data_IF_842375795611
#
_entry.id   IF_842375795611
#
_cell.length_a   1.000
_cell.length_b   1.000
_cell.length_c   1.000
_cell.angle_alpha   90.00
_cell.angle_beta   90.00
_cell.angle_gamma   90.00
#
_symmetry.space_group_name_H-M   'P 1'
#
loop_
_entity.id
_entity.type
_entity.pdbx_description
1 polymer ?
#
# COMPACT_ATOMS: atom_id res chain seq x y z
N UNK A 1 29.69 13.00 -2.93
CA UNK A 1 30.10 12.57 -2.26
C UNK A 1 28.93 11.19 -1.69
N UNK A 2 29.33 9.70 -1.51
CA UNK A 2 28.92 9.15 -0.61
C UNK A 2 27.36 10.03 0.00
N UNK A 3 26.33 10.00 -0.26
CA UNK A 3 25.19 10.01 0.78
C UNK A 3 25.53 9.11 1.85
N UNK A 4 25.44 9.91 2.80
CA UNK A 4 25.59 9.54 4.52
C UNK A 4 23.96 8.89 5.01
N UNK A 5 24.52 7.51 5.81
CA UNK A 5 22.97 6.90 6.18
C UNK A 5 22.12 8.15 7.21
N UNK A 6 21.01 7.85 7.05
CA UNK A 6 20.47 8.87 7.85
C UNK A 6 19.22 8.16 8.61
N UNK A 7 18.52 8.53 10.21
CA UNK A 7 17.46 7.62 10.22
C UNK A 7 16.38 8.42 10.41
N UNK A 8 15.31 7.35 9.44
CA UNK A 8 14.73 7.33 9.10
C UNK A 8 13.43 6.80 9.36
N UNK A 9 12.21 6.99 9.86
CA UNK A 9 11.12 6.32 9.32
C UNK A 9 10.73 5.57 8.33
N UNK A 10 10.80 4.09 8.30
CA UNK A 10 10.13 3.53 7.13
C UNK A 10 8.77 4.39 6.46
N UNK A 11 9.01 5.55 5.13
CA UNK A 11 8.48 6.41 4.83
C UNK A 11 7.82 5.77 3.27
N UNK A 12 6.48 4.85 3.73
CA UNK A 12 5.86 4.59 2.23
C UNK A 12 5.33 5.52 1.83
N UNK A 13 6.07 7.02 1.76
CA UNK A 13 5.12 7.84 1.18
C UNK A 13 5.78 8.11 -0.34
N UNK A 14 4.89 7.76 -1.09
CA UNK A 14 5.58 8.06 -2.72
C UNK A 14 4.48 9.04 -3.51
N UNK A 15 5.00 8.99 -4.76
CA UNK A 15 3.65 9.95 -5.80
C UNK A 15 2.42 8.61 -5.90
N UNK A 16 2.67 7.71 -6.26
CA UNK A 16 1.18 6.81 -6.22
C UNK A 16 1.21 6.14 -4.51
N UNK A 17 0.25 6.84 -3.72
CA UNK A 17 0.02 6.79 -2.27
C UNK A 17 -1.00 5.71 -2.43
N UNK A 18 -1.75 5.67 -2.69
CA UNK A 18 -2.67 4.22 -2.92
C UNK A 18 -2.37 2.93 -3.43
N UNK A 19 -1.72 2.03 -2.67
CA UNK A 19 -1.45 0.90 -3.42
C UNK A 19 -2.38 0.54 -4.34
N UNK A 20 -3.58 0.07 -4.43
CA UNK A 20 -4.51 -0.79 -5.14
C UNK A 20 -4.09 0.11 -7.02
N UNK A 21 -3.66 1.26 -6.84
CA UNK A 21 -2.98 1.58 -7.86
C UNK A 21 -1.92 1.26 -9.00
N UNK A 22 -0.89 0.15 -7.88
CA UNK A 22 0.40 -0.30 -8.29
C UNK A 22 0.12 -1.04 -9.30
N UNK A 23 -0.67 -1.97 -9.46
CA UNK A 23 -1.40 -3.05 -10.35
C UNK A 23 -1.58 -2.30 -11.54
N UNK A 24 -2.26 -1.41 -11.63
CA UNK A 24 -2.88 -0.10 -12.87
C UNK A 24 -1.25 0.59 -13.72
N UNK A 25 -0.38 0.64 -12.99
CA UNK A 25 0.86 1.96 -13.46
C UNK A 25 1.70 0.29 -13.91
N UNK A 26 1.36 -0.51 -13.23
CA UNK A 26 2.65 -1.88 -13.35
C UNK A 26 2.19 -2.46 -14.55
N UNK A 27 0.79 -2.44 -14.87
CA UNK A 27 0.53 -3.07 -16.54
C UNK A 27 0.85 -2.21 -17.08
N UNK A 28 0.69 -0.96 -16.99
CA UNK A 28 1.34 0.35 -18.43
C UNK A 28 2.54 -0.18 -18.16
N UNK A 29 3.38 -0.12 -17.24
CA UNK A 29 4.60 0.12 -17.45
C UNK A 29 5.24 -1.23 -18.11
N UNK A 30 4.53 -2.80 -17.84
CA UNK A 30 4.74 -3.90 -18.44
C UNK A 30 5.09 -4.16 -19.96
N UNK A 31 4.36 -3.21 -20.51
CA UNK A 31 4.15 -3.05 -21.93
C UNK A 31 5.53 -2.62 -22.58
N UNK A 32 6.71 -1.63 -21.37
CA UNK A 32 7.82 -1.44 -21.68
C UNK A 32 9.20 -2.38 -21.56
N UNK A 33 8.73 -3.86 -20.98
CA UNK A 33 9.57 -4.48 -20.19
C UNK A 33 10.48 -4.78 -21.43
N UNK A 34 12.00 -4.97 -20.93
CA UNK A 34 12.94 -4.92 -21.87
C UNK A 34 13.95 -4.06 -22.99
N UNK A 35 13.02 -2.42 -22.69
CA UNK A 35 12.97 -1.60 -23.74
C UNK A 35 14.20 -0.61 -22.32
N UNK A 36 15.02 0.14 -23.36
CA UNK A 36 15.76 0.76 -22.68
C UNK A 36 15.28 2.24 -22.05
N UNK A 37 15.75 1.91 -21.19
CA UNK A 37 14.92 3.42 -20.33
C UNK A 37 15.81 4.54 -20.49
N UNK A 38 15.18 5.88 -21.10
CA UNK A 38 15.48 6.98 -21.61
C UNK A 38 14.34 7.96 -21.63
N UNK A 39 14.73 8.86 -22.44
CA UNK A 39 14.24 10.27 -22.75
C UNK A 39 12.65 9.67 -23.51
N UNK A 40 13.10 8.85 -24.60
CA UNK A 40 11.86 8.42 -25.37
C UNK A 40 11.16 7.32 -25.03
N UNK A 41 11.67 6.44 -24.25
CA UNK A 41 10.68 5.42 -23.63
C UNK A 41 9.96 6.18 -22.31
N UNK A 42 10.39 6.93 -21.49
CA UNK A 42 9.45 7.75 -20.59
C UNK A 42 8.18 8.60 -20.91
N UNK A 43 8.85 9.30 -22.55
CA UNK A 43 7.95 10.05 -23.12
C UNK A 43 6.64 9.46 -23.28
N UNK A 44 6.80 7.58 -23.98
CA UNK A 44 5.94 7.05 -24.42
C UNK A 44 5.06 6.87 -23.52
N UNK A 45 5.92 6.11 -22.11
CA UNK A 45 4.81 5.74 -20.95
C UNK A 45 4.43 6.44 -20.14
N UNK A 46 4.55 8.36 -20.45
CA UNK A 46 3.81 9.42 -19.33
C UNK A 46 3.10 9.53 -20.36
N UNK A 47 2.77 9.37 -21.67
CA UNK A 47 1.71 9.38 -22.47
C UNK A 47 0.60 8.68 -22.71
N UNK A 48 1.26 7.14 -22.46
CA UNK A 48 0.03 5.94 -22.04
C UNK A 48 -0.83 6.07 -20.56
N UNK A 49 0.36 6.61 -20.00
CA UNK A 49 -0.70 7.02 -18.74
C UNK A 49 -1.45 8.60 -18.52
N UNK A 50 -1.10 9.30 -19.12
CA UNK A 50 -2.28 10.07 -19.79
C UNK A 50 -3.63 9.63 -20.82
N UNK A 51 -3.23 9.13 -21.77
CA UNK A 51 -3.91 8.56 -22.43
C UNK A 51 -5.44 7.69 -21.92
N UNK A 52 -5.18 6.73 -20.89
CA UNK A 52 -6.01 6.37 -19.72
C UNK A 52 -6.55 6.84 -18.81
N UNK A 53 -6.42 8.31 -18.63
CA UNK A 53 -6.07 9.27 -17.15
C UNK A 53 -6.14 8.91 -15.72
N UNK A 54 -5.12 7.55 -15.77
CA UNK A 54 -4.61 6.73 -14.63
C UNK A 54 -3.25 8.24 -14.23
N UNK A 55 -3.04 8.84 -14.66
CA UNK A 55 -1.88 9.96 -14.16
C UNK A 55 -2.26 11.31 -14.90
N UNK A 56 -2.43 12.26 -13.84
CA UNK A 56 -3.25 13.75 -14.53
C UNK A 56 -1.85 15.09 -13.95
N UNK A 57 -1.19 15.54 -14.85
CA UNK A 57 -0.42 16.40 -14.14
C UNK A 57 -1.17 17.68 -13.91
N UNK A 58 -0.03 18.80 -13.31
CA UNK A 58 -0.61 20.23 -12.35
C UNK A 58 -1.39 21.15 -13.79
N UNK A 59 -0.92 20.96 -14.91
CA UNK A 59 -1.14 21.83 -15.99
C UNK A 59 -1.87 21.06 -17.34
N UNK A 60 -3.06 21.29 -17.58
CA UNK A 60 -3.70 20.47 -18.18
C UNK A 60 -3.98 21.58 -19.93
N UNK A 61 -4.23 21.08 -21.09
CA UNK A 61 -5.32 22.12 -21.51
C UNK A 61 -6.76 21.70 -21.36
N UNK A 62 -7.38 22.83 -21.67
CA UNK A 62 -9.24 23.46 -21.41
C UNK A 62 -9.92 21.94 -22.37
N UNK A 63 -9.70 21.41 -23.31
CA UNK A 63 -10.09 20.33 -23.64
C UNK A 63 -9.86 19.19 -23.45
N UNK A 64 -8.76 19.21 -22.65
CA UNK A 64 -8.32 17.57 -21.94
C UNK A 64 -9.37 18.14 -20.31
N UNK A 65 -9.61 19.06 -19.24
CA UNK A 65 -10.12 19.51 -18.55
C UNK A 65 -11.74 19.68 -18.97
N UNK A 66 -12.05 19.74 -19.91
CA UNK A 66 -13.52 19.50 -19.96
C UNK A 66 -13.63 17.87 -20.18
N UNK A 67 -13.37 17.27 -21.04
CA UNK A 67 -13.12 15.43 -21.50
C UNK A 67 -13.09 14.81 -19.81
N UNK A 68 -12.07 15.06 -18.79
CA UNK A 68 -12.13 14.97 -17.71
C UNK A 68 -12.95 15.71 -16.53
N UNK A 69 -13.82 16.31 -16.54
CA UNK A 69 -14.56 17.34 -15.50
C UNK A 69 -15.68 16.19 -15.05
N UNK A 70 -16.29 14.94 -15.91
CA UNK A 70 -16.65 14.09 -14.78
C UNK A 70 -15.98 12.63 -13.93
N UNK A 71 -14.98 13.27 -14.62
CA UNK A 71 -13.84 12.08 -13.42
C UNK A 71 -12.76 12.92 -11.97
N UNK A 72 -12.46 11.79 -11.27
CA UNK A 72 -11.70 12.04 -10.14
C UNK A 72 -10.35 11.60 -10.32
N UNK A 73 -9.35 12.71 -9.70
CA UNK A 73 -8.54 12.19 -9.99
C UNK A 73 -7.93 11.08 -9.45
N UNK A 74 -7.54 9.75 -9.80
CA UNK A 74 -7.15 8.64 -9.54
C UNK A 74 -7.74 7.28 -10.27
N UNK A 75 -8.84 8.26 -11.22
CA UNK A 75 -9.83 7.09 -11.68
C UNK A 75 -9.31 7.43 -13.10
N UNK A 76 -10.03 5.83 -14.27
CA UNK A 76 -9.44 6.07 -15.24
C UNK A 76 -10.83 7.34 -16.05
N UNK A 77 -9.78 7.40 -17.21
CA UNK A 77 -11.02 8.51 -17.99
C UNK A 77 -11.89 7.72 -18.64
N UNK A 78 -13.27 8.31 -19.12
CA UNK A 78 -13.98 6.96 -19.72
C UNK A 78 -13.67 7.42 -21.23
N UNK A 79 -13.00 8.54 -21.57
CA UNK A 79 -12.84 8.35 -23.33
C UNK A 79 -11.45 8.39 -22.89
N UNK A 80 -10.64 7.94 -24.21
CA UNK A 80 -9.38 7.66 -24.05
C UNK A 80 -8.41 9.05 -24.20
N UNK A 81 -7.58 9.75 -24.16
CA UNK A 81 -7.00 11.09 -25.37
C UNK A 81 -6.00 10.71 -26.04
N UNK A 82 -6.34 11.79 -27.15
CA UNK A 82 -5.50 11.68 -28.06
C UNK A 82 -4.19 11.66 -28.67
N UNK A 83 -3.45 11.54 -29.10
CA UNK A 83 -2.37 11.03 -29.48
C UNK A 83 -1.18 12.58 -29.20
N UNK A 84 -2.32 13.79 -29.66
CA UNK A 84 -1.53 15.09 -29.76
C UNK A 84 -2.36 15.95 -28.36
N UNK A 85 -3.33 15.55 -27.59
CA UNK A 85 -3.42 15.74 -26.39
C UNK A 85 -2.24 15.49 -25.40
N UNK A 86 -1.85 14.15 -25.66
CA UNK A 86 -1.09 13.51 -24.75
C UNK A 86 0.68 14.36 -24.60
N UNK A 87 0.97 14.55 -26.25
CA UNK A 87 1.94 14.86 -26.38
C UNK A 87 2.12 16.48 -26.08
N UNK A 88 1.17 17.10 -26.01
CA UNK A 88 0.86 18.79 -25.85
C UNK A 88 1.25 18.57 -23.69
N UNK A 89 0.12 17.67 -23.37
CA UNK A 89 0.25 17.61 -21.89
C UNK A 89 1.70 17.33 -21.34
N UNK A 90 2.85 15.95 -22.17
CA UNK A 90 3.82 16.23 -21.59
C UNK A 90 4.80 17.71 -21.83
N UNK A 91 4.90 18.16 -22.80
CA UNK A 91 5.67 19.35 -23.05
C UNK A 91 5.07 20.32 -21.98
N UNK A 92 3.76 20.35 -22.03
CA UNK A 92 3.80 21.80 -21.07
C UNK A 92 3.79 21.23 -19.43
N UNK A 93 4.03 20.14 -19.28
CA UNK A 93 4.70 19.73 -17.59
C UNK A 93 5.75 19.36 -17.52
N UNK A 94 6.92 19.72 -18.77
CA UNK A 94 8.48 19.47 -18.46
C UNK A 94 8.93 20.47 -17.86
N UNK A 95 9.40 20.21 -16.78
CA UNK A 95 10.73 21.60 -16.44
C UNK A 95 11.55 21.98 -17.36
N UNK A 96 12.03 20.77 -18.20
CA UNK A 96 13.07 21.74 -19.49
C UNK A 96 12.39 21.97 -20.65
N UNK A 97 10.85 22.19 -20.95
CA UNK A 97 10.73 23.09 -22.07
C UNK A 97 9.40 24.00 -21.42
N UNK A 98 9.48 24.29 -19.92
CA UNK A 98 8.84 25.07 -19.32
C UNK A 98 9.21 25.27 -18.02
N UNK A 99 10.42 26.97 -17.64
CA UNK A 99 11.10 27.22 -16.74
C UNK A 99 10.26 27.67 -15.63
N UNK A 100 9.09 27.76 -15.50
CA UNK A 100 7.85 27.92 -14.88
C UNK A 100 7.89 26.60 -13.36
N UNK A 101 8.39 25.42 -14.02
CA UNK A 101 7.68 24.64 -13.25
C UNK A 101 9.39 24.44 -12.60
N UNK A 102 9.61 24.17 -11.30
CA UNK A 102 10.38 23.88 -10.68
C UNK A 102 10.70 22.45 -11.07
N UNK A 103 11.78 21.89 -11.85
CA UNK A 103 11.87 20.33 -11.72
C UNK A 103 12.76 20.11 -10.58
N UNK A 104 12.09 18.72 -10.41
CA UNK A 104 12.95 17.72 -9.09
C UNK A 104 14.15 16.90 -10.34
N UNK A 105 15.16 16.76 -8.57
CA UNK A 105 16.02 15.82 -9.78
C UNK A 105 16.54 14.95 -8.84
N UNK A 106 15.94 13.52 -9.34
CA UNK A 106 16.62 12.17 -8.56
C UNK A 106 17.95 11.70 -8.78
N UNK A 107 18.40 11.53 -7.87
CA UNK A 107 19.84 10.62 -8.25
C UNK A 107 19.76 9.58 -9.40
N UNK A 108 21.40 9.70 -10.32
CA UNK A 108 21.07 9.03 -11.63
C UNK A 108 20.32 9.32 -12.71
N UNK A 109 19.34 10.09 -12.12
CA UNK A 109 18.54 10.76 -13.47
C UNK A 109 18.51 11.83 -13.80
N UNK A 110 17.82 12.48 -15.23
CA UNK A 110 18.01 13.63 -16.24
C UNK A 110 16.98 14.38 -15.53
N UNK A 111 17.09 15.85 -15.27
CA UNK A 111 16.16 16.27 -14.54
C UNK A 111 14.70 16.60 -15.06
N UNK A 112 13.93 16.50 -14.50
CA UNK A 112 12.11 16.66 -15.48
C UNK A 112 11.69 14.98 -15.55
N UNK A 113 11.01 14.83 -16.56
CA UNK A 113 10.06 13.31 -16.59
C UNK A 113 11.11 12.18 -16.65
N UNK A 114 12.41 12.09 -16.69
CA UNK A 114 13.04 10.72 -16.09
C UNK A 114 13.16 10.95 -14.35
N UNK A 115 13.22 11.85 -13.88
CA UNK A 115 13.06 12.11 -12.44
C UNK A 115 12.32 11.81 -11.56
N UNK A 116 10.90 12.52 -12.84
CA UNK A 116 9.49 11.88 -12.24
C UNK A 116 9.37 10.72 -12.31
N UNK A 117 9.68 9.64 -13.27
CA UNK A 117 9.82 8.45 -13.44
C UNK A 117 10.24 7.33 -12.12
N UNK A 118 11.31 7.94 -11.85
CA UNK A 118 11.98 7.31 -10.67
C UNK A 118 11.23 7.20 -9.19
N UNK A 119 10.61 8.54 -9.21
CA UNK A 119 9.73 9.14 -8.14
C UNK A 119 8.47 8.03 -8.57
N UNK A 120 7.97 8.05 -9.13
CA UNK A 120 6.31 6.96 -9.66
C UNK A 120 6.94 5.49 -9.00
N UNK A 121 7.90 4.94 -9.29
CA UNK A 121 8.11 3.78 -9.68
C UNK A 121 9.43 3.06 -8.29
N UNK A 122 9.72 4.06 -7.61
CA UNK A 122 10.81 3.95 -6.50
C UNK A 122 10.90 3.12 -5.85
N UNK A 123 9.44 3.18 -4.61
CA UNK A 123 8.64 2.20 -4.04
C UNK A 123 8.60 0.47 -4.53
N UNK A 124 8.03 0.56 -6.11
CA UNK A 124 8.51 -0.73 -7.01
C UNK A 124 9.30 -1.19 -6.88
N UNK A 125 10.72 -0.79 -7.57
CA UNK A 125 12.03 -1.00 -7.77
C UNK A 125 12.14 -1.65 -6.14
N UNK A 126 11.66 -0.80 -4.86
CA UNK A 126 12.28 -1.17 -3.59
C UNK A 126 11.60 -2.61 -3.14
N UNK A 127 9.97 -2.49 -3.46
CA UNK A 127 9.71 -4.04 -3.44
C UNK A 127 10.18 -5.06 -4.55
N UNK A 128 11.17 -5.05 -4.98
CA UNK A 128 11.63 -5.69 -6.23
C UNK A 128 10.32 -6.26 -7.26
N UNK A 129 9.38 -5.51 -7.57
CA UNK A 129 8.41 -5.90 -8.54
C UNK A 129 9.36 -5.04 -10.22
N UNK A 130 10.05 -4.10 -10.19
CA UNK A 130 10.75 -3.99 -11.50
C UNK A 130 12.07 -3.07 -11.00
N UNK A 131 13.23 -3.68 -11.74
CA UNK A 131 13.82 -3.51 -11.94
C UNK A 131 14.64 -2.35 -12.96
N UNK A 132 15.02 -0.91 -12.63
CA UNK A 132 15.36 0.01 -13.76
C UNK A 132 16.73 0.83 -13.07
N UNK A 133 17.15 1.26 -14.50
CA UNK A 133 18.48 2.48 -14.58
C UNK A 133 18.27 2.91 -15.49
N UNK A 134 18.70 4.50 -15.62
CA UNK A 134 18.71 5.44 -16.51
C UNK A 134 20.17 4.64 -17.76
N UNK A 135 19.55 4.48 -18.90
CA UNK A 135 20.25 3.93 -20.22
C UNK A 135 20.09 2.04 -19.96
N UNK A 136 19.61 1.54 -18.85
CA UNK A 136 19.44 0.18 -19.14
C UNK A 136 18.25 -0.06 -19.45
N UNK A 137 18.16 -1.09 -19.52
CA UNK A 137 16.77 -2.28 -19.97
C UNK A 137 15.60 -2.31 -18.69
N UNK A 138 14.61 -1.82 -18.67
CA UNK A 138 13.51 -2.14 -17.75
C UNK A 138 13.59 -3.80 -17.84
N UNK A 139 13.16 -4.44 -16.15
CA UNK A 139 13.24 -5.63 -16.24
C UNK A 139 12.41 -5.90 -14.85
N UNK A 140 10.90 -6.57 -15.37
CA UNK A 140 10.28 -7.05 -14.79
C UNK A 140 10.71 -8.51 -13.97
N UNK A 141 10.29 -8.43 -12.58
CA UNK A 141 10.41 -9.68 -11.98
C UNK A 141 9.36 -10.55 -12.17
N UNK A 142 9.09 -11.50 -11.22
CA UNK A 142 8.00 -12.42 -11.46
C UNK A 142 7.20 -12.06 -10.37
N UNK A 143 7.45 -11.47 -8.98
CA UNK A 143 6.29 -10.70 -8.34
C UNK A 143 6.02 -9.31 -9.04
N UNK A 144 6.72 -8.81 -10.03
CA UNK A 144 6.22 -7.75 -10.97
C UNK A 144 5.28 -7.91 -11.73
N UNK A 145 5.47 -9.09 -12.30
CA UNK A 145 4.43 -9.77 -13.36
C UNK A 145 3.18 -10.38 -12.89
N UNK A 146 3.16 -11.05 -11.49
CA UNK A 146 1.79 -10.74 -10.71
C UNK A 146 1.08 -9.87 -10.30
N UNK A 147 1.76 -8.81 -10.09
CA UNK A 147 0.92 -7.46 -9.69
C UNK A 147 0.60 -6.92 -11.41
N UNK A 148 1.48 -7.04 -12.35
CA UNK A 148 1.28 -6.39 -13.61
C UNK A 148 -0.39 -6.91 -13.95
N UNK A 149 -0.31 -8.31 -14.23
CA UNK A 149 -1.82 -9.54 -14.15
C UNK A 149 -2.73 -9.12 -13.84
N UNK A 150 -2.81 -8.50 -12.27
CA UNK A 150 -3.99 -8.66 -11.90
C UNK A 150 -4.76 -7.72 -12.52
N UNK A 151 -4.38 -6.81 -13.44
CA UNK A 151 -5.59 -6.18 -14.07
C UNK A 151 -5.33 -6.45 -15.73
N UNK A 152 -5.67 -5.92 -16.45
CA UNK A 152 -5.85 -5.92 -18.22
C UNK A 152 -6.78 -4.47 -18.28
N UNK A 153 -5.69 -3.58 -19.03
CA UNK A 153 -6.15 -2.24 -19.16
C UNK A 153 -6.06 -2.22 -20.76
N UNK A 154 -7.21 -1.88 -21.90
CA UNK A 154 -6.86 -1.63 -22.89
C UNK A 154 -7.82 -0.45 -23.25
N UNK A 155 -7.90 -0.22 -24.86
CA UNK A 155 -8.46 0.63 -25.50
C UNK A 155 -9.25 0.23 -26.53
N UNK A 156 -10.65 0.11 -26.63
CA UNK A 156 -11.34 -0.79 -27.83
C UNK A 156 -12.23 0.16 -28.27
N UNK A 157 -12.02 0.41 -29.52
CA UNK A 157 -13.38 0.99 -30.43
C UNK A 157 -13.46 3.02 -29.81
N UNK A 158 -12.26 3.32 -29.02
CA UNK A 158 -12.69 4.89 -28.18
C UNK A 158 -12.85 4.75 -27.09
N UNK A 159 -13.04 3.25 -26.35
CA UNK A 159 -13.63 2.94 -24.93
C UNK A 159 -12.27 2.64 -24.16
N UNK A 160 -11.87 2.90 -23.15
CA UNK A 160 -11.22 2.70 -21.84
C UNK A 160 -11.97 1.61 -21.03
N UNK A 161 -11.26 0.02 -21.34
CA UNK A 161 -12.00 -1.06 -20.34
C UNK A 161 -10.63 -1.33 -19.69
N UNK A 162 -11.23 -1.35 -18.23
CA UNK A 162 -9.99 -2.33 -17.36
C UNK A 162 -10.96 -2.93 -16.49
N UNK A 163 -10.23 -4.37 -16.56
CA UNK A 163 -10.73 -5.67 -16.22
C UNK A 163 -9.86 -6.31 -14.82
N UNK A 164 -10.21 -6.61 -13.66
CA UNK A 164 -9.48 -7.42 -13.12
C UNK A 164 -9.48 -8.74 -13.03
N UNK A 165 -8.43 -9.56 -14.37
CA UNK A 165 -8.41 -10.75 -14.38
C UNK A 165 -7.79 -11.76 -13.66
N UNK A 166 -7.02 -11.38 -12.25
CA UNK A 166 -6.41 -12.03 -11.09
C UNK A 166 -6.57 -11.56 -10.09
N UNK A 167 -7.40 -11.48 -9.40
CA UNK A 167 -7.90 -10.35 -8.73
C UNK A 167 -6.95 -10.91 -7.15
N UNK A 168 -6.18 -12.14 -7.05
CA UNK A 168 -5.47 -12.66 -6.15
C UNK A 168 -3.86 -12.35 -6.39
N UNK A 169 -3.56 -12.50 -7.48
CA UNK A 169 -2.11 -11.97 -7.56
C UNK A 169 -1.74 -10.64 -6.65
N UNK A 170 -2.23 -9.92 -6.80
CA UNK A 170 -2.28 -8.03 -6.24
C UNK A 170 -1.77 -8.88 -4.98
N UNK A 171 -2.91 -9.67 -3.86
CA UNK A 171 -2.41 -9.76 -2.44
C UNK A 171 -0.77 -10.57 -2.89
N UNK A 172 -0.57 -11.66 -3.08
CA UNK A 172 0.53 -12.59 -3.61
C UNK A 172 1.58 -11.25 -3.57
N UNK A 173 1.84 -10.80 -4.70
CA UNK A 173 2.70 -9.83 -5.12
C UNK A 173 3.32 -9.11 -3.76
N UNK A 174 1.88 -8.20 -3.08
CA UNK A 174 2.60 -7.52 -1.89
C UNK A 174 2.65 -8.65 -0.68
N UNK A 175 2.81 -9.78 -0.14
CA UNK A 175 2.84 -10.82 0.62
C UNK A 175 4.08 -10.97 0.68
N UNK A 176 4.84 -11.51 -0.63
CA UNK A 176 5.72 -12.02 -1.30
C UNK A 176 6.67 -10.88 -0.89
N UNK A 177 6.39 -10.06 -1.17
CA UNK A 177 7.43 -8.76 -1.64
C UNK A 177 7.72 -8.28 0.04
N UNK A 178 6.99 -7.98 1.15
CA UNK A 178 6.69 -7.55 2.25
C UNK A 178 7.18 -8.38 3.05
N UNK A 179 6.98 -9.83 2.78
CA UNK A 179 7.84 -10.62 3.57
C UNK A 179 9.20 -10.70 3.32
N UNK A 180 10.09 -9.73 2.63
CA UNK A 180 11.22 -9.85 2.37
C UNK A 180 11.94 -8.85 2.68
N UNK A 181 10.84 -7.84 2.60
CA UNK A 181 11.33 -6.34 2.33
C UNK A 181 12.30 -5.86 3.80
N UNK A 182 13.46 -5.38 3.32
CA UNK A 182 14.51 -4.75 4.42
C UNK A 182 14.46 -3.28 4.26
N UNK A 183 14.50 -2.37 5.95
CA UNK A 183 14.52 -1.42 6.11
C UNK A 183 15.69 -0.36 4.91
N UNK A 184 17.09 -1.38 5.47
CA UNK A 184 18.12 -0.80 5.28
C UNK A 184 18.33 -1.27 4.00
N UNK A 185 18.33 -0.67 2.94
CA UNK A 185 18.70 -1.76 1.41
C UNK A 185 19.42 -0.58 0.50
N UNK A 186 20.29 -1.48 -0.59
CA UNK A 186 21.05 -0.42 -1.26
C UNK A 186 20.30 0.54 -1.67
N UNK A 187 18.81 0.75 -2.12
CA UNK A 187 18.29 1.34 -2.59
C UNK A 187 17.59 2.77 -1.84
N UNK A 188 17.59 2.61 -0.29
CA UNK A 188 17.07 3.37 0.67
C UNK A 188 18.16 4.21 1.39
N UNK A 189 19.20 3.22 2.15
CA UNK A 189 19.56 3.17 3.08
C UNK A 189 19.53 4.19 4.35
N UNK A 190 18.78 3.18 4.62
CA UNK A 190 18.52 4.01 6.11
C UNK A 190 18.95 3.35 7.68
N UNK A 191 19.36 4.24 8.30
CA UNK A 191 20.34 3.25 10.06
C UNK A 191 19.29 2.43 10.29
N UNK A 192 18.05 1.81 9.88
CA UNK A 192 17.10 0.79 10.82
C UNK A 192 17.31 -0.36 9.89
N UNK A 193 17.81 -1.26 10.38
CA UNK A 193 18.46 -2.72 10.08
C UNK A 193 16.84 -3.50 10.85
N UNK A 194 15.58 -3.25 10.25
CA UNK A 194 14.63 -4.62 9.95
C UNK A 194 14.08 -4.69 9.20
N UNK A 195 12.92 -5.54 9.37
CA UNK A 195 12.49 -6.10 8.16
C UNK A 195 10.43 -5.82 8.85
N UNK A 196 10.13 -4.73 8.56
CA UNK A 196 8.90 -4.12 8.72
C UNK A 196 7.66 -5.40 9.17
N UNK A 197 7.34 -5.84 7.88
CA UNK A 197 6.19 -7.09 8.99
C UNK A 197 6.68 -8.15 9.65
N UNK A 198 7.81 -8.38 9.53
CA UNK A 198 8.19 -9.47 10.37
C UNK A 198 8.17 -8.56 11.92
N UNK A 199 8.90 -7.31 12.01
CA UNK A 199 8.99 -6.67 13.27
C UNK A 199 7.25 -6.69 13.59
N UNK A 200 6.76 -6.64 12.99
CA UNK A 200 5.33 -5.90 12.86
C UNK A 200 4.38 -7.23 14.19
N UNK A 201 4.26 -8.18 13.15
CA UNK A 201 3.89 -9.60 13.29
C UNK A 201 4.43 -10.17 14.64
N UNK A 202 5.73 -10.20 14.66
CA UNK A 202 5.74 -10.53 15.80
C UNK A 202 6.07 -10.24 17.31
N UNK A 203 5.81 -9.05 16.50
CA UNK A 203 5.26 -7.85 17.96
C UNK A 203 3.57 -8.15 18.49
N UNK A 204 3.08 -7.90 17.63
CA UNK A 204 1.77 -8.26 17.85
C UNK A 204 1.48 -9.89 18.25
N UNK A 205 2.50 -11.23 17.85
CA UNK A 205 1.90 -12.23 18.29
C UNK A 205 2.54 -12.25 20.22
N UNK A 206 4.05 -11.37 20.28
CA UNK A 206 3.96 -11.15 21.62
C UNK A 206 3.15 -10.71 22.56
N UNK A 207 2.39 -9.64 22.40
CA UNK A 207 0.89 -8.97 22.85
C UNK A 207 0.08 -9.43 23.03
N UNK A 208 -0.79 -10.50 21.83
CA UNK A 208 -1.47 -11.47 21.66
C UNK A 208 -1.13 -12.45 23.06
N UNK A 209 0.35 -13.13 23.15
CA UNK A 209 0.27 -14.31 24.12
C UNK A 209 0.46 -13.11 25.38
N UNK A 210 0.35 -12.20 25.47
CA UNK A 210 0.09 -11.52 27.26
C UNK A 210 -1.60 -11.82 27.65
N UNK A 211 -1.36 -12.49 28.60
CA UNK A 211 -2.45 -12.75 29.36
C UNK A 211 -3.02 -10.71 29.90
N UNK A 212 -2.42 -10.36 30.14
CA UNK A 212 -2.94 -8.77 30.62
C UNK A 212 -3.29 -8.12 29.35
N UNK A 213 -3.33 -8.42 28.16
CA UNK A 213 -3.87 -7.97 27.24
C UNK A 213 -5.06 -8.07 26.16
N UNK A 214 -5.46 -9.74 26.37
CA UNK A 214 -6.71 -10.07 26.25
C UNK A 214 -6.51 -10.65 24.94
N UNK A 215 -5.41 -10.73 23.93
CA UNK A 215 -5.13 -11.11 22.73
C UNK A 215 -5.64 -9.53 21.88
N UNK A 216 -5.16 -8.18 22.62
CA UNK A 216 -5.92 -7.36 21.67
C UNK A 216 -4.82 -6.74 20.65
N UNK A 217 -3.79 -7.35 20.20
CA UNK A 217 -2.93 -6.67 18.78
C UNK A 217 -2.32 -5.66 19.74
N UNK A 218 -1.61 -4.53 18.45
CA UNK A 218 -1.08 -3.69 18.41
C UNK A 218 -1.99 -2.35 18.49
N UNK A 219 -1.98 -1.24 19.61
CA UNK A 219 -2.67 -0.26 19.20
C UNK A 219 -2.54 0.43 17.59
N UNK A 220 -3.36 0.90 16.84
CA UNK A 220 -3.32 2.06 16.08
C UNK A 220 -2.24 3.39 16.56
N UNK A 221 -2.25 3.85 17.96
CA UNK A 221 -1.50 4.67 18.57
C UNK A 221 -0.25 4.17 18.64
N UNK A 222 0.35 2.97 18.94
CA UNK A 222 1.43 2.71 19.29
C UNK A 222 1.94 2.21 17.85
N UNK A 223 1.48 2.18 16.61
CA UNK A 223 2.01 1.62 14.78
C UNK A 223 3.49 2.75 14.92
N UNK A 224 3.73 4.03 15.36
CA UNK A 224 4.68 4.82 15.25
C UNK A 224 6.08 4.33 15.32
N UNK A 225 5.94 3.36 16.64
CA UNK A 225 7.02 2.81 17.67
C UNK A 225 7.41 1.69 16.68
N UNK A 226 6.92 0.47 15.86
CA UNK A 226 6.99 0.12 14.79
C UNK A 226 7.61 0.23 13.88
N UNK A 227 7.52 1.56 12.88
CA UNK A 227 8.07 2.08 12.26
C UNK A 227 9.55 3.18 12.25
N UNK A 228 9.50 3.32 13.66
CA UNK A 228 10.77 4.46 14.12
C UNK A 228 11.44 3.29 14.72
N UNK A 229 11.53 2.15 15.27
CA UNK A 229 12.37 0.93 15.54
C UNK A 229 13.23 0.28 14.82
N UNK A 230 14.58 0.58 15.20
CA UNK A 230 16.11 0.48 14.42
C UNK A 230 16.31 -1.13 14.28
N UNK A 231 15.88 -2.06 14.55
CA UNK A 231 16.30 -3.63 14.56
C UNK A 231 14.74 -4.38 14.33
N UNK A 232 15.31 -5.64 14.78
CA UNK A 232 14.29 -6.62 14.45
C UNK A 232 13.84 -7.30 15.74
N UNK A 233 14.43 -6.42 17.13
CA UNK A 233 14.06 -7.06 18.13
C UNK A 233 12.80 -6.59 19.06
N UNK A 234 12.02 -7.51 18.15
CA UNK A 234 10.19 -7.35 18.66
C UNK A 234 10.52 -7.43 20.48
N UNK A 235 11.20 -8.47 21.10
CA UNK A 235 10.77 -8.59 22.43
C UNK A 235 11.50 -7.14 23.20
N UNK A 236 12.59 -6.44 23.06
CA UNK A 236 12.69 -5.03 23.13
C UNK A 236 11.85 -3.92 22.94
N UNK A 237 11.00 -3.84 21.61
CA UNK A 237 9.58 -3.08 21.30
C UNK A 237 8.34 -3.74 21.85
N UNK A 238 8.03 -4.90 22.41
CA UNK A 238 7.19 -5.31 23.04
C UNK A 238 7.30 -4.82 24.35
N UNK A 239 7.86 -4.95 25.04
CA UNK A 239 8.72 -4.60 26.81
C UNK A 239 8.18 -2.69 26.63
N UNK A 240 8.79 -2.19 25.26
CA UNK A 240 8.83 -0.66 25.62
C UNK A 240 7.30 -0.23 25.16
N UNK A 241 6.15 -0.96 24.37
CA UNK A 241 4.90 -1.04 24.01
C UNK A 241 4.08 -0.99 25.50
N UNK A 242 4.78 -2.62 26.55
CA UNK A 242 4.03 -2.57 28.11
C UNK A 242 3.73 -1.61 28.76
N UNK A 243 5.32 -1.07 28.90
CA UNK A 243 5.83 0.68 29.55
C UNK A 243 4.99 1.69 29.48
N UNK A 244 4.69 1.89 27.92
CA UNK A 244 3.59 2.91 27.51
C UNK A 244 2.23 2.73 27.85
N UNK A 245 1.58 1.05 27.84
CA UNK A 245 0.73 0.85 28.26
C UNK A 245 0.08 0.92 29.78
N UNK A 246 1.33 1.01 30.23
CA UNK A 246 1.11 0.68 32.06
C UNK A 246 0.87 1.98 32.67
N UNK A 247 1.60 3.33 31.51
CA UNK A 247 1.56 4.38 31.86
C UNK A 247 0.44 5.21 31.64
N UNK A 248 0.19 4.96 30.22
CA UNK A 248 -1.10 5.82 28.88
C UNK A 248 -2.54 5.13 29.13
N UNK A 249 -2.04 3.68 28.86
CA UNK A 249 -2.89 2.97 28.66
C UNK A 249 -2.84 2.56 26.85
N UNK A 250 -4.21 2.67 26.48
CA UNK A 250 -4.06 2.72 24.97
C UNK A 250 -4.25 4.17 24.60
N UNK A 251 -4.34 5.02 24.98
CA UNK A 251 -4.52 6.90 24.63
C UNK A 251 -3.41 7.69 24.89
N UNK A 252 -2.04 7.18 25.03
CA UNK A 252 -0.87 8.31 24.93
C UNK A 252 -1.32 9.35 24.48
N UNK A 253 -0.72 10.51 24.44
CA UNK A 253 -1.03 11.41 23.86
C UNK A 253 -0.30 11.73 22.76
N UNK A 254 -0.23 12.85 22.01
CA UNK A 254 0.36 12.62 20.25
C UNK A 254 1.48 13.02 20.75
N UNK A 255 2.19 14.09 21.42
CA UNK A 255 3.36 14.53 22.08
C UNK A 255 4.23 13.06 22.84
N UNK A 256 3.61 12.82 23.66
CA UNK A 256 4.56 11.22 24.03
C UNK A 256 4.95 10.32 23.25
N UNK A 257 3.85 10.23 21.86
CA UNK A 257 3.87 9.16 20.50
C UNK A 257 5.55 9.89 20.01
N UNK A 258 6.01 10.89 19.80
CA UNK A 258 6.65 12.16 19.13
C UNK A 258 7.71 11.99 19.88
N UNK A 259 7.95 12.18 21.40
CA UNK A 259 8.93 12.19 22.38
C UNK A 259 9.44 10.82 22.44
N UNK A 260 8.87 9.68 22.37
CA UNK A 260 9.38 8.28 22.19
C UNK A 260 10.22 8.03 20.83
N UNK A 261 9.41 8.63 19.18
CA UNK A 261 9.79 8.18 18.39
C UNK A 261 11.25 9.22 17.99
N UNK A 262 11.01 10.27 18.45
CA UNK A 262 12.38 11.26 17.83
C UNK A 262 13.07 11.36 18.82
N UNK A 263 13.32 11.50 20.18
CA UNK A 263 13.92 11.75 21.39
C UNK A 263 14.72 10.13 22.19
N UNK A 264 13.79 9.51 22.42
CA UNK A 264 14.22 8.10 22.91
C UNK A 264 14.66 7.17 21.62
N UNK A 265 14.06 6.80 20.77
CA UNK A 265 14.06 5.85 19.41
C UNK A 265 15.10 6.51 18.78
N UNK A 266 15.25 7.45 18.12
CA UNK A 266 16.11 8.19 17.54
C UNK A 266 16.99 8.95 17.81
N UNK A 267 17.16 9.18 19.41
CA UNK A 267 18.31 10.28 19.98
C UNK A 267 18.07 11.23 19.70
N UNK A 268 17.26 11.77 19.21
CA UNK A 268 17.21 14.05 18.77
C UNK A 268 17.75 14.17 17.22
N UNK A 269 17.96 12.98 16.84
CA UNK A 269 19.21 13.15 15.42
C UNK A 269 18.38 13.75 14.44
N UNK A 270 17.02 13.88 14.27
CA UNK A 270 15.96 14.02 13.23
C UNK A 270 14.60 15.32 13.68
N UNK A 271 14.48 16.34 13.60
CA UNK A 271 13.41 16.50 14.00
C UNK A 271 12.10 15.87 12.70
N UNK A 272 11.02 15.49 13.25
CA UNK A 272 9.99 14.92 12.52
C UNK A 272 8.68 15.80 12.79
N UNK A 273 7.60 15.99 11.56
CA UNK A 273 6.45 16.92 12.59
C UNK A 273 5.34 15.76 12.68
N UNK A 274 5.19 16.31 13.68
CA UNK A 274 4.38 15.35 14.67
C UNK A 274 2.96 15.30 14.15
N UNK A 275 2.34 15.74 13.19
CA UNK A 275 1.08 15.26 12.47
C UNK A 275 1.69 13.96 11.58
N UNK A 276 2.79 13.91 10.83
CA UNK A 276 3.32 12.97 9.90
C UNK A 276 3.67 11.64 10.83
N UNK A 277 4.55 11.81 11.91
CA UNK A 277 4.44 10.59 12.91
C UNK A 277 3.13 9.98 13.16
N UNK A 278 2.17 10.67 14.04
CA UNK A 278 1.29 10.16 14.56
C UNK A 278 -0.34 10.08 13.42
N UNK A 279 -0.34 10.36 12.45
CA UNK A 279 -0.85 10.37 11.24
C UNK A 279 -0.92 9.76 9.71
N UNK A 280 0.12 10.14 9.15
CA UNK A 280 0.40 10.31 7.98
C UNK A 280 1.62 8.71 7.87
N UNK A 281 2.18 8.66 8.47
CA UNK A 281 3.23 7.30 8.05
C UNK A 281 2.49 6.20 8.85
N UNK A 282 1.81 6.28 9.89
CA UNK A 282 0.89 5.34 10.24
C UNK A 282 -0.28 4.47 9.10
N UNK A 283 -1.37 5.23 8.75
CA UNK A 283 -1.63 5.06 7.79
C UNK A 283 -1.01 4.69 6.40
N UNK A 284 0.05 5.13 6.29
CA UNK A 284 0.66 4.88 4.76
C UNK A 284 1.35 3.04 4.93
N UNK A 285 1.69 3.48 6.20
CA UNK A 285 2.05 1.65 6.76
C UNK A 285 1.09 1.00 6.80
N UNK A 286 -0.13 1.07 7.34
CA UNK A 286 -1.02 0.25 7.94
C UNK A 286 -1.52 -0.34 6.18
N UNK A 287 -2.02 1.11 5.69
CA UNK A 287 -2.19 0.47 4.13
C UNK A 287 -1.31 -0.31 3.03
N UNK A 288 -0.08 -0.30 3.60
CA UNK A 288 0.43 -1.29 2.79
C UNK A 288 0.47 -2.61 3.50
N UNK A 289 0.78 -2.63 4.72
CA UNK A 289 0.18 -4.18 5.36
C UNK A 289 -0.85 -4.91 4.97
N UNK A 290 -1.68 -3.94 5.08
CA UNK A 290 -3.24 -4.33 4.51
C UNK A 290 -3.35 -5.56 3.69
N UNK A 291 -1.98 -4.84 2.22
CA UNK A 291 -2.48 -5.67 0.96
C UNK A 291 -1.46 -6.91 1.43
N UNK A 292 -1.34 -7.25 2.14
CA UNK A 292 -0.42 -8.32 2.14
C UNK A 292 -1.56 -9.34 2.30
N UNK A 293 -2.96 -9.00 3.12
CA UNK A 293 -4.00 -9.94 3.78
C UNK A 293 -3.01 -10.32 5.08
N UNK A 294 -2.03 -10.61 5.73
CA UNK A 294 -1.51 -11.02 7.08
C UNK A 294 -2.43 -10.16 7.99
N UNK A 295 -2.58 -9.08 8.15
CA UNK A 295 -2.95 -8.39 9.33
C UNK A 295 -4.81 -8.11 9.24
N UNK A 296 -5.24 -7.84 10.10
CA UNK A 296 -6.91 -7.62 10.62
C UNK A 296 -6.97 -6.02 11.25
N UNK A 297 -8.16 -6.11 11.56
CA UNK A 297 -8.76 -4.75 12.42
C UNK A 297 -9.50 -5.11 13.71
N UNK A 298 -9.19 -4.89 14.88
CA UNK A 298 -9.86 -5.30 15.83
C UNK A 298 -10.66 -4.19 16.37
N UNK A 299 -11.42 -4.17 17.13
CA UNK A 299 -12.60 -3.34 17.95
C UNK A 299 -12.72 -1.89 17.10
N UNK A 300 -13.16 -1.98 16.03
CA UNK A 300 -13.71 -0.40 15.21
C UNK A 300 -12.31 0.15 14.60
N UNK A 301 -11.19 -0.70 14.61
CA UNK A 301 -9.85 0.26 14.07
C UNK A 301 -9.10 0.57 14.76
N UNK A 302 -9.37 0.01 16.64
CA UNK A 302 -8.66 0.96 17.47
C UNK A 302 -7.19 -0.01 17.54
N UNK A 303 -7.23 -1.93 16.75
CA UNK A 303 -6.32 -2.21 17.25
C UNK A 303 -5.96 -2.82 16.02
N UNK A 304 -4.57 -3.36 15.45
CA UNK A 304 -4.28 -4.03 14.14
C UNK A 304 -3.75 -5.10 14.61
N UNK A 305 -4.10 -6.68 14.38
CA UNK A 305 -4.05 -7.85 14.24
C UNK A 305 -3.43 -8.59 13.40
N UNK A 306 -2.92 -9.96 14.02
CA UNK A 306 -3.10 -10.77 12.59
C UNK A 306 -4.60 -11.81 12.32
N UNK A 307 -4.53 -11.49 10.71
CA UNK A 307 -5.60 -12.14 10.31
C UNK A 307 -5.00 -13.79 10.50
N UNK A 308 -6.03 -14.44 10.97
CA UNK A 308 -5.55 -15.85 11.86
C UNK A 308 -5.92 -16.61 10.29
N UNK A 309 -6.87 -16.43 9.65
CA UNK A 309 -7.24 -17.32 8.64
C UNK A 309 -5.76 -17.40 7.56
N UNK A 310 -4.65 -16.92 7.85
CA UNK A 310 -3.30 -16.83 7.41
C UNK A 310 -2.33 -17.37 8.35
N UNK A 311 -2.71 -17.89 9.45
CA UNK A 311 -1.47 -18.09 10.48
C UNK A 311 -0.56 -19.12 9.69
N UNK A 312 -0.86 -20.26 9.12
CA UNK A 312 0.28 -20.69 8.37
C UNK A 312 0.99 -20.11 7.58
N UNK A 313 1.10 -19.26 7.07
CA UNK A 313 1.67 -18.31 6.30
C UNK A 313 2.60 -17.43 7.13
N UNK A 314 2.07 -17.13 8.09
CA UNK A 314 2.74 -15.90 9.06
C UNK A 314 3.63 -16.96 9.87
N UNK A 315 3.46 -17.96 9.81
CA UNK A 315 4.49 -19.10 10.64
C UNK A 315 5.49 -19.15 9.95
N UNK A 316 5.20 -19.51 8.47
CA UNK A 316 6.21 -19.66 7.44
C UNK A 316 7.11 -18.81 7.52
N UNK A 317 6.54 -17.40 7.56
CA UNK A 317 7.08 -15.85 7.02
C UNK A 317 7.88 -15.40 8.52
N UNK A 318 7.58 -16.15 9.53
CA UNK A 318 8.61 -16.03 10.80
C UNK A 318 9.37 -16.83 10.80
N UNK A 319 9.82 -17.82 10.30
CA UNK A 319 10.60 -19.03 10.35
C UNK A 319 11.45 -18.65 9.40
N UNK A 320 11.51 -18.06 7.98
CA UNK A 320 12.22 -18.29 6.66
C UNK A 320 12.99 -16.65 6.94
N UNK A 321 12.02 -15.95 7.11
CA UNK A 321 12.47 -14.50 6.16
C UNK A 321 12.90 -13.67 7.36
N UNK A 322 13.29 -14.16 8.87
CA UNK A 322 13.38 -13.12 10.35
C UNK A 322 14.54 -12.62 10.23
N UNK A 323 15.79 -13.02 9.52
CA UNK A 323 16.91 -12.86 9.25
C UNK A 323 17.13 -11.70 8.53
N UNK A 324 17.56 -10.59 9.14
CA UNK A 324 18.39 -9.34 8.51
C UNK A 324 19.67 -9.60 7.81
N UNK A 325 19.74 -9.01 6.07
CA UNK A 325 21.05 -9.66 5.67
C UNK A 325 21.44 -7.73 4.82
N UNK A 326 22.67 -8.25 4.81
CA UNK A 326 23.01 -6.95 4.10
C UNK A 326 23.50 -7.37 2.85
N UNK A 327 23.11 -6.22 1.69
CA UNK A 327 22.89 -6.45 0.66
C UNK A 327 24.01 -5.06 0.00
N UNK A 328 25.44 -5.83 -0.90
CA UNK A 328 26.29 -4.79 -1.27
C UNK A 328 25.51 -4.11 -2.57
N UNK A 329 24.65 -4.45 -3.35
CA UNK A 329 24.17 -4.10 -4.40
C UNK A 329 22.91 -3.88 -4.57
N UNK A 330 22.34 -2.78 -5.48
CA UNK A 330 20.96 -2.70 -5.50
C UNK A 330 20.99 -4.12 -6.54
N UNK A 331 21.77 -4.42 -7.42
CA UNK A 331 21.06 -5.54 -8.01
C UNK A 331 20.86 -6.90 -7.07
N UNK A 332 22.12 -6.90 -6.02
CA UNK A 332 21.85 -8.37 -5.62
C UNK A 332 20.48 -8.38 -4.30
N UNK A 333 20.21 -7.04 -4.22
CA UNK A 333 18.87 -7.15 -3.15
C UNK A 333 17.41 -7.35 -4.46
N UNK A 334 17.84 -6.72 -5.67
CA UNK A 334 16.76 -7.01 -6.42
C UNK A 334 16.45 -8.60 -6.74
N UNK A 335 17.33 -9.04 -7.15
CA UNK A 335 17.43 -10.78 -7.34
C UNK A 335 16.96 -11.63 -6.22
N UNK A 336 17.06 -11.22 -4.75
CA UNK A 336 16.27 -11.35 -3.99
C UNK A 336 15.37 -11.39 -3.73
N UNK A 337 15.30 -10.14 -4.10
CA UNK A 337 13.18 -9.23 -3.77
C UNK A 337 12.61 -10.27 -5.18
N UNK A 338 13.37 -10.53 -5.90
CA UNK A 338 12.29 -10.75 -7.50
C UNK A 338 11.76 -11.83 -7.32
N UNK A 339 12.07 -13.03 -6.85
CA UNK A 339 11.36 -14.26 -6.89
C UNK A 339 10.14 -14.38 -6.07
N UNK A 340 9.66 -15.22 -6.62
CA UNK A 340 8.44 -16.14 -6.01
C UNK A 340 8.52 -17.27 -5.25
N UNK A 341 8.33 -17.14 -3.82
CA UNK A 341 8.93 -18.48 -3.03
C UNK A 341 7.49 -18.99 -2.84
N UNK A 342 7.81 -20.44 -3.87
CA UNK A 342 6.32 -21.13 -4.53
C UNK A 342 6.13 -22.07 -3.11
N UNK A 343 7.15 -22.22 -1.94
CA UNK A 343 6.37 -23.07 -0.89
C UNK A 343 5.46 -21.88 -0.04
N UNK A 344 6.07 -20.96 0.13
CA UNK A 344 4.67 -19.91 1.09
C UNK A 344 3.41 -19.67 -0.08
N UNK A 345 3.62 -19.57 -1.48
CA UNK A 345 2.75 -19.45 -2.64
C UNK A 345 2.01 -20.64 -2.23
N UNK A 346 2.55 -21.87 -1.76
CA UNK A 346 1.54 -23.30 -1.94
C UNK A 346 0.70 -23.50 -0.87
N UNK A 347 1.01 -22.65 0.15
CA UNK A 347 0.37 -22.58 1.60
C UNK A 347 -1.02 -21.84 1.54
N UNK A 348 -2.15 -22.41 2.34
CA UNK A 348 -3.92 -22.25 1.92
C UNK A 348 -4.23 -21.45 2.74
N UNK A 349 -4.44 -20.09 2.84
CA UNK A 349 -5.48 -19.73 3.47
C UNK A 349 -6.73 -20.32 4.38
N UNK A 350 -7.18 -20.42 5.56
CA UNK A 350 -7.82 -20.75 6.23
C UNK A 350 -9.72 -20.27 5.27
N UNK A 351 -10.35 -20.86 4.63
CA UNK A 351 -11.56 -20.67 3.93
C UNK A 351 -12.76 -20.43 4.68
N UNK A 352 -12.95 -19.37 4.92
CA UNK A 352 -14.23 -18.85 5.89
C UNK A 352 -15.75 -19.41 5.44
N UNK A 353 -16.25 -20.72 5.89
CA UNK A 353 -17.21 -20.96 5.31
C UNK A 353 -18.57 -20.14 5.14
N UNK A 354 -19.19 -20.11 4.37
CA UNK A 354 -20.76 -18.99 3.98
C UNK A 354 -21.12 -18.45 5.18
N UNK A 355 -21.48 -19.75 6.05
CA UNK A 355 -22.24 -19.74 7.00
C UNK A 355 -21.56 -19.02 7.73
N UNK A 356 -20.56 -19.39 8.35
CA UNK A 356 -19.60 -18.29 9.56
C UNK A 356 -19.40 -16.45 8.64
N UNK A 357 -18.88 -16.70 7.44
CA UNK A 357 -19.49 -14.87 6.73
C UNK A 357 -20.11 -14.20 7.20
N UNK A 358 -21.67 -15.02 6.70
CA UNK A 358 -22.33 -14.44 7.18
C UNK A 358 -23.09 -14.08 8.84
N UNK A 359 -22.39 -14.92 9.45
CA UNK A 359 -22.37 -14.60 11.37
C UNK A 359 -21.35 -13.33 11.82
N UNK A 360 -20.42 -13.35 10.95
CA UNK A 360 -19.76 -12.54 10.66
C UNK A 360 -20.22 -10.99 10.65
N UNK A 361 -20.81 -11.60 9.50
CA UNK A 361 -21.60 -9.74 9.14
C UNK A 361 -22.44 -9.34 9.97
N UNK A 362 -23.07 -10.16 10.55
CA UNK A 362 -23.85 -9.81 11.73
C UNK A 362 -23.38 -9.55 12.98
N UNK A 363 -22.32 -9.90 13.47
CA UNK A 363 -21.65 -9.48 14.23
C UNK A 363 -20.67 -7.68 14.08
N UNK A 364 -20.63 -7.17 12.98
CA UNK A 364 -20.49 -6.29 12.56
C UNK A 364 -21.70 -5.33 12.17
N UNK A 365 -22.53 -5.38 12.46
CA UNK A 365 -24.02 -4.66 12.30
C UNK A 365 -23.66 -3.40 13.70
N UNK A 366 -23.51 -3.84 14.78
CA UNK A 366 -23.36 -3.12 15.63
C UNK A 366 -22.56 -1.90 15.52
N UNK A 367 -21.07 -2.35 15.14
CA UNK A 367 -20.40 -1.48 14.86
C UNK A 367 -20.51 -0.49 13.63
N UNK A 368 -21.58 -0.49 12.54
CA UNK A 368 -21.65 0.25 11.64
C UNK A 368 -23.06 0.71 11.49
N UNK A 369 -23.30 1.74 12.70
CA UNK A 369 -24.73 2.04 12.73
C UNK A 369 -25.40 2.82 10.90
N UNK A 370 -26.71 2.39 10.85
CA UNK A 370 -27.47 3.14 9.87
C UNK A 370 -26.55 4.73 8.74
N UNK A 371 -26.36 5.10 10.30
CA UNK A 371 -26.15 6.96 9.61
C UNK A 371 -24.30 6.71 9.25
N UNK A 372 -23.90 5.72 9.62
CA UNK A 372 -22.20 5.89 9.59
C UNK A 372 -22.46 4.93 7.69
N UNK A 373 -23.16 4.15 7.55
CA UNK A 373 -23.13 3.16 6.42
C UNK A 373 -23.82 4.48 5.19
N UNK A 374 -24.28 5.15 5.44
CA UNK A 374 -25.25 6.33 5.00
C UNK A 374 -23.98 7.47 4.38
N UNK A 375 -23.35 7.44 5.13
CA UNK A 375 -22.28 8.15 5.19
C UNK A 375 -21.05 8.34 4.28
N UNK A 376 -20.77 6.28 4.76
CA UNK A 376 -19.47 6.04 3.43
C UNK A 376 -20.51 5.87 2.13
N UNK A 377 -21.43 5.22 1.97
CA UNK A 377 -22.72 4.99 0.68
C UNK A 377 -21.91 6.38 -0.26
N UNK A 378 -22.55 7.56 0.82
CA UNK A 378 -22.31 8.78 0.16
C UNK A 378 -20.47 9.28 -0.34
N UNK A 379 -20.19 8.65 0.33
CA UNK A 379 -18.57 9.24 0.27
C UNK A 379 -17.88 7.91 -1.14
N UNK A 380 -18.76 6.87 -1.30
CA UNK A 380 -18.59 6.25 -2.36
C UNK A 380 -19.15 6.99 -3.72
N UNK A 381 -20.33 7.07 -3.54
CA UNK A 381 -21.66 7.87 -4.96
C UNK A 381 -20.64 8.89 -5.03
N UNK A 382 -19.86 10.05 -4.30
CA UNK A 382 -19.03 10.94 -4.42
C UNK A 382 -17.98 11.04 -4.47
N UNK A 383 -16.94 9.79 -5.13
CA UNK A 383 -16.14 9.57 -4.92
C UNK A 383 -15.49 10.40 -3.74
N UNK A 384 -15.05 10.68 -2.41
CA UNK A 384 -14.55 11.47 -1.69
C UNK A 384 -13.89 9.92 -1.02
N UNK A 385 -13.14 10.59 -0.24
CA UNK A 385 -12.49 9.62 0.64
C UNK A 385 -12.98 9.24 1.92
N UNK A 386 -12.99 8.14 2.61
CA UNK A 386 -13.62 7.86 3.74
C UNK A 386 -12.65 8.53 4.60
N UNK A 387 -13.19 8.56 5.98
CA UNK A 387 -12.75 8.92 7.02
C UNK A 387 -12.29 8.05 8.58
N UNK A 388 -13.57 7.04 8.21
CA UNK A 388 -13.88 5.59 9.20
C UNK A 388 -12.43 5.00 8.98
N UNK A 389 -12.00 4.31 10.66
CA UNK A 389 -10.97 4.25 10.78
C UNK A 389 -10.44 2.57 10.34
N UNK A 390 -11.53 2.27 9.90
CA UNK A 390 -11.41 0.29 9.09
C UNK A 390 -11.80 0.85 7.86
N UNK A 391 -12.92 1.51 7.23
CA UNK A 391 -12.96 1.97 5.80
C UNK A 391 -12.15 2.12 4.92
N UNK A 392 -11.74 3.65 5.51
CA UNK A 392 -10.60 4.04 4.29
C UNK A 392 -9.46 3.24 3.81
N UNK A 393 -9.19 1.90 4.25
CA UNK A 393 -8.32 0.62 4.24
C UNK A 393 -8.45 -0.06 2.75
N UNK A 394 -10.36 -0.25 3.25
CA UNK A 394 -10.54 -1.17 2.02
C UNK A 394 -10.84 -0.26 0.73
N UNK A 395 -10.50 -1.00 -0.32
CA UNK A 395 -10.97 -0.53 -1.99
C UNK A 395 -12.19 -0.22 -1.71
N UNK A 396 -12.53 0.85 -2.42
CA UNK A 396 -14.09 1.12 -3.08
C UNK A 396 -14.83 0.26 -3.45
N UNK A 397 -14.41 -0.54 -4.28
CA UNK A 397 -15.24 -2.02 -5.07
C UNK A 397 -15.65 -2.67 -3.64
N UNK A 398 -14.79 -3.06 -2.88
CA UNK A 398 -15.20 -3.73 -1.86
C UNK A 398 -15.67 -3.28 -0.86
N UNK A 399 -15.42 -1.80 -0.76
CA UNK A 399 -16.18 -1.33 0.30
C UNK A 399 -17.55 -1.52 -0.20
N UNK A 400 -17.76 -0.83 -0.96
CA UNK A 400 -19.27 -0.74 -1.88
C UNK A 400 -20.44 -2.61 -1.50
N UNK A 401 -19.62 -3.11 -1.57
CA UNK A 401 -19.95 -4.93 -1.85
C UNK A 401 -20.40 -5.26 -0.18
N UNK A 402 -18.85 -4.37 0.73
CA UNK A 402 -19.75 -4.78 1.86
C UNK A 402 -20.41 -4.07 2.86
N UNK A 403 -20.49 -2.63 2.02
CA UNK A 403 -21.46 -1.55 2.50
C UNK A 403 -22.81 -2.35 2.49
N UNK A 404 -23.38 -2.58 1.09
CA UNK A 404 -24.41 -2.98 0.76
C UNK A 404 -25.22 -4.24 1.62
N UNK A 405 -23.70 -5.15 1.60
CA UNK A 405 -24.51 -6.67 2.37
C UNK A 405 -24.98 -6.31 3.98
N UNK A 406 -24.15 -5.06 4.70
CA UNK A 406 -24.55 -4.27 6.17
C UNK A 406 -25.89 -3.88 5.82
N UNK A 407 -26.29 -2.99 4.93
CA UNK A 407 -27.67 -1.95 4.76
C UNK A 407 -28.78 -3.31 4.16
N UNK A 408 -28.35 -4.48 4.08
CA UNK A 408 -29.76 -4.93 3.51
C UNK A 408 -29.98 -6.30 4.49
N UNK A 409 -28.64 -6.55 5.29
CA UNK A 409 -28.92 -7.46 6.53
C UNK A 409 -29.48 -6.48 7.51
N UNK A 410 -29.09 -5.35 7.76
CA UNK A 410 -29.56 -4.16 8.80
C UNK A 410 -31.22 -3.76 8.51
N UNK A 411 -31.34 -3.26 7.07
CA UNK A 411 -32.82 -3.37 7.33
C UNK A 411 -33.50 -4.34 6.94
N UNK A 412 -33.11 -5.36 6.84
CA UNK A 412 -34.12 -7.04 6.61
C UNK A 412 -33.05 -7.84 7.23
N UNK A 413 -33.73 -7.77 8.77
CA UNK A 413 -32.96 -8.72 9.52
C UNK A 413 -33.34 -9.80 9.28
N UNK A 414 -34.62 -10.34 8.57
CA UNK A 414 -35.18 -11.79 8.42
C UNK A 414 -34.74 -13.10 6.63
N UNK A 415 -34.00 -11.76 5.88
CA UNK A 415 -33.13 -11.71 4.81
C UNK A 415 -32.01 -12.58 5.14
N UNK A 416 -31.57 -13.74 4.48
CA UNK A 416 -30.20 -14.33 4.42
C UNK A 416 -29.32 -13.59 3.78
N UNK A 417 -28.04 -12.97 4.36
CA UNK A 417 -27.29 -12.29 2.90
C UNK A 417 -25.94 -13.12 3.31
N UNK A 418 -25.53 -13.65 2.16
CA UNK A 418 -24.11 -14.27 2.23
C UNK A 418 -22.89 -13.61 1.41
N UNK A 419 -22.17 -12.87 2.53
CA UNK A 419 -20.90 -12.27 1.88
C UNK A 419 -20.47 -13.06 0.38
N UNK A 420 -20.02 -12.26 -0.49
CA UNK A 420 -19.88 -13.24 -1.49
C UNK A 420 -18.22 -12.32 -1.51
N UNK A 421 -17.26 -11.79 -1.01
CA UNK A 421 -16.21 -11.42 -0.55
C UNK A 421 -15.65 -12.08 -0.39
N UNK A 422 -13.66 -12.12 -0.78
CA UNK A 422 -13.18 -12.44 0.36
C UNK A 422 -12.92 -11.70 1.43
N UNK A 423 -12.93 -11.98 2.63
CA UNK A 423 -12.63 -12.07 4.14
C UNK A 423 -11.83 -12.01 4.70
N UNK A 424 -11.22 -11.47 5.80
CA UNK A 424 -10.55 -11.96 7.15
C UNK A 424 -10.83 -12.25 7.86
N UNK A 425 -10.50 -13.05 8.94
CA UNK A 425 -11.12 -13.38 10.17
C UNK A 425 -11.87 -13.02 11.01
N UNK A 426 -12.16 -11.45 10.95
CA UNK A 426 -13.19 -10.78 11.70
C UNK A 426 -14.21 -10.87 10.79
N UNK A 427 -14.71 -10.67 9.35
CA UNK A 427 -15.36 -10.96 8.54
C UNK A 427 -15.35 -9.27 7.73
N UNK A 428 -14.20 -8.83 7.48
CA UNK A 428 -13.88 -7.74 7.05
C UNK A 428 -13.37 -7.85 5.53
N UNK A 429 -13.80 -7.22 4.29
CA UNK A 429 -12.73 -7.74 3.08
C UNK A 429 -11.53 -7.40 3.25
N UNK A 430 -10.61 -8.52 2.54
CA UNK A 430 -9.82 -8.35 1.98
C UNK A 430 -9.45 -7.81 0.39
N UNK A 431 -9.89 -8.15 -0.46
CA UNK A 431 -10.51 -8.14 -1.51
C UNK A 431 -11.83 -7.80 -2.46
N UNK A 432 -11.77 -7.35 -3.52
CA UNK A 432 -13.01 -7.66 -4.05
C UNK A 432 -13.26 -8.89 -4.37
N UNK A 433 -14.34 -9.29 -4.68
CA UNK A 433 -15.31 -10.33 -5.39
C UNK A 433 -14.81 -10.54 -6.53
N UNK A 434 -13.84 -11.73 -6.64
CA UNK A 434 -13.45 -12.23 -7.84
C UNK A 434 -14.95 -11.99 -8.77
N UNK A 435 -15.06 -11.43 -9.77
CA UNK A 435 -16.41 -11.47 -10.72
C UNK A 435 -16.16 -12.53 -12.11
#
# INVERSE_FOLDING_TARGET
MPRELEYKPLLYTTTIRNPERYKDFMNILKRFDGEILNDHTVELFERELFKVGLYRPMILPNSVKQKWASTQRGEFADEPLTDVETATIYRRNDPNANPVLKGHKEAGFPKGWPSRFDTQFKLMKVLGFVYYEWGKRIEFSQTGNYLADTVSISINEGVISREIVNPRNEQVAFMQAFAKQQRCNPFVRELNDNIPLILLLEVIKKLNADDEYNGAGISYKEIPLVIFWKDNDAEALYQRIKLLRNEHRYNPSNEVIEDICVNEILGGFKRFKLKSIVAEYPDEFVRKMRMTGLISFRGGGRFIDINHNEDEKIDYILSHYADYTKYATEREYFDYMATIDNALFALRSVEISKTAAAEKLIQLIPDYPWDSIKTELSHLANKTSSSHNVLKFISAPARLEFLTALAIKSKLPGVEVIPNYPCDDEGLPTSTAGG
#
